data_IF_606844608751
#
_entry.id   IF_606844608751
#
_cell.length_a   1.000
_cell.length_b   1.000
_cell.length_c   1.000
_cell.angle_alpha   90.00
_cell.angle_beta   90.00
_cell.angle_gamma   90.00
#
_symmetry.space_group_name_H-M   'P 1'
#
loop_
_entity.id
_entity.type
_entity.pdbx_description
1 polymer ?
#
# COMPACT_ATOMS: atom_id res chain seq x y z
N UNK A 1 8.53 -12.82 4.58
CA UNK A 1 9.33 -13.86 4.57
C UNK A 1 10.78 -13.14 3.47
N UNK A 2 11.60 -13.53 3.99
CA UNK A 2 13.03 -13.00 3.63
C UNK A 2 13.04 -12.95 2.00
N UNK A 3 13.87 -12.01 1.19
CA UNK A 3 13.72 -12.02 -0.08
C UNK A 3 14.51 -13.23 -0.66
N UNK A 4 15.11 -14.28 -0.22
CA UNK A 4 15.62 -15.69 -0.70
C UNK A 4 15.25 -16.47 -0.54
N UNK A 5 13.69 -16.63 0.10
CA UNK A 5 12.95 -17.79 -0.21
C UNK A 5 12.60 -17.68 -1.62
N UNK A 6 12.16 -19.25 -1.78
CA UNK A 6 11.89 -19.43 -3.00
C UNK A 6 10.54 -20.29 -2.94
N UNK A 7 9.66 -20.10 -3.65
CA UNK A 7 7.88 -20.18 -3.79
C UNK A 7 8.02 -21.83 -3.78
N UNK A 8 9.00 -22.74 -4.38
CA UNK A 8 9.09 -23.81 -4.52
C UNK A 8 9.54 -24.57 -3.30
N UNK A 9 9.99 -23.68 -2.32
CA UNK A 9 10.25 -24.07 -0.75
C UNK A 9 8.94 -24.16 0.27
N UNK A 10 8.26 -23.72 -0.28
CA UNK A 10 6.72 -23.38 0.31
C UNK A 10 5.74 -24.67 0.16
N UNK A 11 5.41 -25.92 0.57
CA UNK A 11 4.46 -26.79 0.44
C UNK A 11 2.82 -25.96 0.83
N UNK A 12 2.23 -26.25 0.51
CA UNK A 12 0.38 -25.84 1.55
C UNK A 12 0.54 -26.16 2.61
N UNK A 13 0.97 -27.09 2.59
CA UNK A 13 0.96 -27.82 3.94
C UNK A 13 1.78 -27.11 5.20
N UNK A 14 3.26 -26.46 4.61
CA UNK A 14 3.71 -25.78 5.25
C UNK A 14 3.74 -24.01 5.19
N UNK A 15 3.31 -23.78 4.30
CA UNK A 15 2.67 -22.46 4.53
C UNK A 15 1.48 -22.20 5.49
N UNK A 16 0.22 -23.39 5.41
CA UNK A 16 -0.77 -23.41 6.83
C UNK A 16 -0.50 -23.56 7.99
N UNK A 17 0.54 -24.44 8.16
CA UNK A 17 1.17 -24.64 9.36
C UNK A 17 1.90 -23.24 9.96
N UNK A 18 2.56 -22.51 9.12
CA UNK A 18 3.34 -21.27 9.34
C UNK A 18 2.02 -20.15 9.82
N UNK A 19 0.91 -20.30 8.56
CA UNK A 19 0.18 -19.49 9.25
C UNK A 19 -0.88 -19.44 10.15
N UNK A 20 -1.05 -20.69 10.64
CA UNK A 20 -1.53 -20.92 11.95
C UNK A 20 -0.63 -20.55 13.25
N UNK A 21 0.27 -20.44 13.17
CA UNK A 21 1.39 -19.92 13.91
C UNK A 21 1.28 -18.40 14.58
N UNK A 22 0.72 -18.05 13.77
CA UNK A 22 0.86 -16.53 13.51
C UNK A 22 -0.71 -16.06 13.77
N UNK A 23 -1.74 -16.61 13.88
CA UNK A 23 -2.99 -16.60 14.30
C UNK A 23 -3.09 -16.56 15.44
N UNK A 24 -4.28 -15.93 16.48
CA UNK A 24 -4.60 -16.00 17.22
C UNK A 24 -5.24 -17.12 17.66
N UNK A 25 -5.35 -17.76 19.00
CA UNK A 25 -6.48 -19.05 19.07
C UNK A 25 -7.55 -19.17 18.81
N UNK A 26 -8.61 -18.37 18.79
CA UNK A 26 -10.15 -18.79 17.86
C UNK A 26 -9.77 -18.16 15.98
N UNK A 27 -9.04 -17.54 15.57
CA UNK A 27 -8.50 -17.66 14.41
C UNK A 27 -7.70 -18.76 13.99
N UNK A 28 -7.23 -19.47 14.57
CA UNK A 28 -6.08 -21.05 14.47
C UNK A 28 -7.12 -21.83 14.61
N UNK A 29 -8.36 -21.81 15.47
CA UNK A 29 -9.49 -23.21 15.62
C UNK A 29 -10.39 -23.06 14.42
N UNK A 30 -10.59 -21.70 13.56
CA UNK A 30 -11.52 -21.58 12.75
C UNK A 30 -10.89 -21.69 11.60
N UNK A 31 -9.73 -22.06 10.83
CA UNK A 31 -9.09 -21.95 9.68
C UNK A 31 -9.02 -23.12 9.36
N UNK A 32 -9.60 -22.74 8.06
CA UNK A 32 -10.45 -24.16 6.79
C UNK A 32 -9.12 -24.16 6.03
N UNK A 33 -8.55 -25.11 5.87
CA UNK A 33 -7.21 -25.55 4.90
C UNK A 33 -7.40 -26.17 3.55
N UNK A 34 -6.53 -26.02 2.44
CA UNK A 34 -7.19 -26.48 1.28
C UNK A 34 -6.16 -26.11 0.34
N UNK A 35 -5.94 -27.00 -0.65
CA UNK A 35 -4.83 -26.76 -2.04
C UNK A 35 -5.21 -25.33 -2.16
N UNK A 36 -3.68 -24.67 -2.97
CA UNK A 36 -3.46 -23.39 -3.20
C UNK A 36 -4.22 -23.57 -4.67
N UNK A 37 -4.52 -22.11 -5.46
CA UNK A 37 -5.05 -22.26 -6.49
C UNK A 37 -3.91 -21.35 -6.80
N UNK A 38 -3.38 -20.86 -6.84
CA UNK A 38 -1.90 -19.77 -7.18
C UNK A 38 -1.04 -19.66 -5.75
N UNK A 39 0.27 -19.59 -5.84
CA UNK A 39 1.39 -19.22 -4.94
C UNK A 39 2.31 -18.40 -5.67
N UNK A 40 2.99 -16.72 -5.01
CA UNK A 40 3.55 -16.67 -5.72
C UNK A 40 4.73 -15.15 -4.38
N UNK A 41 5.81 -15.19 -4.26
CA UNK A 41 6.00 -14.55 -3.51
C UNK A 41 6.37 -12.65 -4.07
N UNK A 42 5.44 -11.96 -3.45
CA UNK A 42 5.23 -10.36 -3.72
C UNK A 42 6.41 -9.81 -3.37
N UNK A 43 7.55 -8.51 -3.40
CA UNK A 43 8.60 -7.82 -3.00
C UNK A 43 7.54 -6.59 -2.04
N UNK A 44 8.23 -6.35 -1.01
CA UNK A 44 7.66 -5.50 -0.88
C UNK A 44 8.64 -4.10 -1.04
N UNK A 45 7.94 -3.27 -1.81
CA UNK A 45 8.50 -1.88 -2.58
C UNK A 45 7.92 -0.37 -2.29
N UNK A 46 8.29 0.43 -2.27
CA UNK A 46 8.35 1.77 -2.38
C UNK A 46 8.75 2.38 -3.48
N UNK A 47 7.88 2.97 -4.07
CA UNK A 47 8.59 3.59 -5.76
C UNK A 47 7.90 4.89 -5.88
N UNK A 48 8.21 5.95 -6.06
CA UNK A 48 7.35 7.35 -6.72
C UNK A 48 8.34 7.72 -7.93
N UNK A 49 7.77 8.74 -8.76
CA UNK A 49 8.56 8.85 -10.26
C UNK A 49 8.26 10.60 -10.12
N UNK A 50 9.24 11.09 -9.80
CA UNK A 50 8.61 12.64 -10.19
C UNK A 50 9.46 13.33 -11.29
N UNK A 51 8.95 14.05 -12.47
CA UNK A 51 7.62 13.96 -12.65
C UNK A 51 6.90 12.93 -13.30
N UNK A 52 5.31 13.22 -13.06
CA UNK A 52 4.79 11.84 -13.39
C UNK A 52 4.29 11.99 -15.14
N UNK A 53 4.93 13.31 -15.84
CA UNK A 53 4.88 13.43 -17.43
C UNK A 53 6.21 13.87 -17.97
N UNK A 54 6.31 14.02 -19.35
CA UNK A 54 7.05 14.16 -19.83
C UNK A 54 6.30 14.70 -21.60
N UNK A 55 6.52 16.08 -21.58
CA UNK A 55 5.74 16.44 -22.55
C UNK A 55 4.26 16.25 -23.22
N UNK A 56 4.16 15.16 -24.09
CA UNK A 56 3.21 14.38 -24.28
C UNK A 56 3.07 12.84 -23.58
N UNK A 57 3.73 12.71 -22.92
CA UNK A 57 3.40 11.64 -21.88
C UNK A 57 3.64 11.30 -20.89
N UNK A 58 2.46 10.14 -20.29
CA UNK A 58 1.79 10.75 -18.68
C UNK A 58 1.96 9.16 -17.99
N UNK A 59 2.43 9.57 -17.19
CA UNK A 59 2.08 8.18 -16.25
C UNK A 59 1.52 7.99 -15.02
N UNK A 60 0.87 7.05 -14.77
CA UNK A 60 -0.37 6.58 -13.96
C UNK A 60 -0.08 5.05 -13.77
N UNK A 61 -0.69 5.09 -12.34
CA UNK A 61 -0.61 3.80 -11.68
C UNK A 61 0.68 3.44 -11.23
N UNK A 62 1.23 1.99 -11.49
CA UNK A 62 2.32 0.94 -11.61
C UNK A 62 3.75 1.83 -12.29
N UNK A 63 3.15 2.69 -13.40
CA UNK A 63 4.03 3.11 -13.90
C UNK A 63 4.94 4.22 -13.65
N UNK A 64 4.19 4.93 -12.92
CA UNK A 64 4.50 6.04 -11.93
C UNK A 64 4.94 5.79 -10.57
N UNK A 65 4.01 4.83 -9.78
CA UNK A 65 4.85 4.84 -7.89
C UNK A 65 4.27 3.45 -8.13
N UNK A 66 4.83 3.10 -6.82
CA UNK A 66 4.42 0.87 -6.45
C UNK A 66 4.31 1.31 -5.02
N UNK A 67 3.58 1.03 -4.26
CA UNK A 67 3.34 0.91 -2.88
C UNK A 67 3.28 -0.38 -2.68
N UNK A 68 3.88 -0.93 -1.09
CA UNK A 68 3.40 -2.40 -0.15
C UNK A 68 2.22 -2.29 -0.24
N UNK A 69 2.18 -3.87 -0.38
CA UNK A 69 0.84 -4.65 -0.17
C UNK A 69 -0.18 -3.64 1.22
N UNK A 70 0.56 -4.14 2.20
CA UNK A 70 -0.05 -3.61 3.30
C UNK A 70 -0.66 -2.33 3.84
N UNK A 71 -0.80 -1.84 2.63
CA UNK A 71 -1.89 -0.75 3.15
C UNK A 71 -2.52 -0.83 1.84
N UNK A 72 -2.97 -1.48 0.86
CA UNK A 72 -3.75 -2.12 0.04
C UNK A 72 -4.34 -0.59 -1.14
N UNK A 73 -3.19 0.01 -1.45
CA UNK A 73 -3.26 1.43 -2.24
C UNK A 73 -3.03 1.20 -3.24
N UNK A 74 -2.23 0.02 -4.35
CA UNK A 74 -1.96 0.37 -5.31
C UNK A 74 -2.59 0.64 -6.68
N UNK A 75 -4.14 -0.29 -6.90
CA UNK A 75 -5.06 0.18 -7.67
C UNK A 75 -5.33 1.22 -7.27
N UNK A 76 -5.75 1.66 -6.28
CA UNK A 76 -7.27 2.70 -5.42
C UNK A 76 -5.67 4.44 -5.90
N UNK A 77 -4.84 4.27 -6.04
CA UNK A 77 -3.91 5.07 -6.71
C UNK A 77 -3.46 5.43 -8.03
N UNK A 78 -3.81 3.99 -8.57
CA UNK A 78 -3.74 3.80 -9.70
C UNK A 78 -5.11 4.59 -10.79
N UNK A 79 -6.36 4.40 -10.13
CA UNK A 79 -7.82 4.64 -10.23
C UNK A 79 -7.99 6.43 -10.17
N UNK A 80 -7.06 6.95 -8.93
CA UNK A 80 -7.43 8.43 -8.78
C UNK A 80 -6.53 9.17 -10.17
N UNK A 81 -5.46 8.57 -10.47
CA UNK A 81 -4.75 9.02 -11.28
C UNK A 81 -5.18 9.48 -12.70
N UNK A 82 -6.08 8.59 -13.22
CA UNK A 82 -6.69 8.05 -14.50
C UNK A 82 -8.16 8.79 -14.13
N UNK A 83 -8.86 9.08 -13.16
CA UNK A 83 -9.80 10.60 -12.69
C UNK A 83 -8.92 11.47 -13.11
N UNK A 84 -7.53 11.72 -12.67
CA UNK A 84 -7.32 13.56 -12.63
C UNK A 84 -6.82 13.62 -14.16
N UNK A 85 -5.92 12.40 -14.77
CA UNK A 85 -5.81 12.08 -16.38
C UNK A 85 -7.10 12.33 -17.19
N UNK A 86 -8.19 12.09 -17.05
CA UNK A 86 -9.42 11.79 -17.50
C UNK A 86 -9.88 13.20 -17.90
N UNK A 87 -10.27 14.08 -16.29
CA UNK A 87 -10.52 15.54 -16.57
C UNK A 87 -9.21 16.30 -17.07
N UNK A 88 -8.29 16.43 -17.12
CA UNK A 88 -7.17 17.13 -17.76
C UNK A 88 -7.45 16.77 -19.29
N UNK A 89 -7.46 15.78 -19.81
CA UNK A 89 -7.83 15.50 -21.00
C UNK A 89 -9.11 16.09 -21.68
N UNK A 90 -10.32 16.05 -20.71
CA UNK A 90 -11.61 16.60 -20.78
C UNK A 90 -11.86 17.77 -21.07
N UNK A 91 -11.19 18.86 -19.82
CA UNK A 91 -11.00 20.06 -20.23
C UNK A 91 -9.74 20.72 -21.40
N UNK A 92 -8.86 20.17 -21.55
CA UNK A 92 -8.04 20.10 -22.76
C UNK A 92 -8.90 19.92 -24.09
N UNK A 93 -9.53 18.60 -24.71
CA UNK A 93 -10.48 19.40 -25.99
C UNK A 93 -11.48 19.92 -25.91
N UNK A 94 -12.21 19.85 -24.80
CA UNK A 94 -13.77 20.54 -24.93
C UNK A 94 -13.54 22.10 -24.25
N UNK A 95 -12.65 22.30 -23.63
CA UNK A 95 -12.32 23.53 -22.88
C UNK A 95 -11.29 24.43 -23.50
N UNK A 96 -10.25 23.92 -24.42
CA UNK A 96 -8.94 24.18 -24.88
C UNK A 96 -7.91 24.98 -24.00
N UNK A 97 -8.41 24.25 -22.72
CA UNK A 97 -6.99 24.94 -21.41
C UNK A 97 -6.04 23.48 -21.35
N UNK A 98 -4.94 24.54 -21.53
CA UNK A 98 -3.82 23.03 -20.89
C UNK A 98 -3.60 22.91 -19.66
N UNK A 99 -4.31 24.16 -18.54
CA UNK A 99 -4.36 24.03 -17.11
C UNK A 99 -4.29 22.67 -16.52
N UNK A 100 -5.25 21.71 -16.91
CA UNK A 100 -5.62 20.44 -16.09
C UNK A 100 -4.13 19.27 -16.56
N UNK A 101 -3.77 19.33 -17.32
CA UNK A 101 -2.77 18.74 -18.58
C UNK A 101 -1.04 19.32 -17.37
N UNK A 102 -1.35 20.72 -17.26
CA UNK A 102 0.04 21.09 -16.96
C UNK A 102 0.30 21.07 -15.27
N UNK A 103 -1.21 20.83 -14.58
CA UNK A 103 -1.32 20.26 -13.00
C UNK A 103 -1.16 18.85 -12.60
N UNK A 104 -1.45 17.70 -13.59
CA UNK A 104 -1.14 16.86 -13.60
C UNK A 104 -0.38 16.12 -12.62
N UNK A 105 1.04 16.30 -12.72
CA UNK A 105 1.54 15.52 -11.78
C UNK A 105 1.83 16.14 -10.11
N UNK A 106 1.60 17.42 -10.35
CA UNK A 106 1.27 17.86 -9.12
C UNK A 106 0.05 17.22 -8.15
N UNK A 107 -1.28 16.97 -8.71
CA UNK A 107 -2.23 16.99 -8.35
C UNK A 107 -2.30 15.31 -8.00
N UNK A 108 -1.61 14.39 -8.99
CA UNK A 108 -1.82 13.19 -8.91
C UNK A 108 -0.27 13.00 -7.29
N UNK A 109 0.98 13.49 -7.41
CA UNK A 109 1.18 13.71 -6.72
C UNK A 109 1.06 13.99 -4.80
N UNK A 110 0.52 14.83 -4.75
CA UNK A 110 -0.51 15.06 -3.49
C UNK A 110 -1.17 14.23 -2.57
N UNK A 111 -1.55 13.31 -3.24
CA UNK A 111 -2.29 12.19 -3.48
C UNK A 111 -1.51 10.59 -2.48
N UNK A 112 -0.64 10.75 -3.86
CA UNK A 112 0.52 9.40 -3.89
C UNK A 112 1.59 9.93 -2.57
N UNK A 113 1.91 10.62 -2.23
CA UNK A 113 2.77 10.81 -0.98
C UNK A 113 1.79 10.85 0.23
N UNK A 114 0.55 10.50 -0.13
CA UNK A 114 0.07 10.72 1.09
C UNK A 114 -0.15 9.14 1.56
N UNK A 115 -0.41 8.41 0.63
CA UNK A 115 -1.09 6.90 0.39
C UNK A 115 0.46 6.59 1.00
N UNK A 116 1.64 6.30 0.32
CA UNK A 116 2.99 6.26 0.86
C UNK A 116 3.58 6.51 1.67
N UNK A 117 3.32 7.61 2.40
CA UNK A 117 3.70 7.51 3.99
C UNK A 117 2.35 6.56 4.67
N UNK A 118 1.22 6.41 4.14
CA UNK A 118 0.19 5.29 5.21
C UNK A 118 0.60 3.95 4.81
N UNK A 119 1.05 3.71 3.87
CA UNK A 119 1.37 2.23 3.47
C UNK A 119 3.18 2.12 3.84
N UNK A 120 3.83 3.01 4.24
CA UNK A 120 5.26 2.89 4.51
C UNK A 120 5.10 2.95 6.37
N UNK A 121 4.49 3.87 6.69
CA UNK A 121 4.54 3.86 8.14
C UNK A 121 3.08 1.99 8.58
N UNK A 122 2.16 2.21 7.80
CA UNK A 122 1.53 0.62 8.37
C UNK A 122 2.08 -0.83 8.08
N UNK A 123 3.13 -0.85 6.87
CA UNK A 123 3.74 -1.77 6.92
C UNK A 123 5.31 -1.94 7.90
N UNK A 124 5.64 -1.14 8.60
CA UNK A 124 6.39 -0.55 9.98
C UNK A 124 5.79 -1.38 10.54
N UNK A 125 4.96 -1.04 11.11
CA UNK A 125 4.26 -1.99 12.39
C UNK A 125 3.51 -2.86 12.21
N UNK A 126 3.31 -3.42 10.75
CA UNK A 126 2.66 -4.99 10.89
C UNK A 126 3.46 -6.02 10.92
N UNK A 127 5.37 -5.70 10.11
CA UNK A 127 6.39 -6.31 9.52
C UNK A 127 7.33 -6.30 10.95
N UNK A 128 7.72 -7.63 11.32
CA UNK A 128 8.94 -7.63 11.94
C UNK A 128 10.27 -7.38 11.59
N UNK A 129 11.10 -6.15 11.27
CA UNK A 129 12.43 -5.82 10.71
C UNK A 129 13.55 -6.47 11.61
N UNK A 130 14.49 -7.60 11.68
CA UNK A 130 15.40 -8.00 12.58
C UNK A 130 16.40 -7.13 12.90
N UNK A 131 16.47 -5.55 11.76
CA UNK A 131 17.48 -4.86 12.04
C UNK A 131 17.70 -3.66 12.90
N UNK A 132 16.50 -3.45 13.46
CA UNK A 132 15.90 -2.55 14.42
C UNK A 132 15.61 -2.68 15.87
N UNK A 133 16.73 -4.21 16.27
CA UNK A 133 16.80 -5.12 17.31
C UNK A 133 15.67 -5.11 18.89
N UNK A 134 15.76 -4.76 20.09
CA UNK A 134 14.80 -4.36 20.69
C UNK A 134 14.48 -3.36 21.50
N UNK A 135 14.89 -2.37 21.05
CA UNK A 135 14.67 -0.88 20.97
C UNK A 135 13.07 -0.51 19.72
N UNK A 136 13.48 -1.26 18.84
CA UNK A 136 12.20 -1.40 17.56
C UNK A 136 11.30 -1.33 17.56
N UNK A 137 11.54 -2.87 18.45
CA UNK A 137 9.99 -3.79 18.40
C UNK A 137 9.80 -3.33 19.51
N UNK A 138 10.27 -2.99 20.99
CA UNK A 138 9.07 -2.15 21.92
C UNK A 138 8.59 -0.63 21.68
N UNK A 139 8.94 -0.28 20.66
CA UNK A 139 8.51 1.05 20.15
C UNK A 139 6.91 0.35 19.05
N UNK A 140 7.37 -0.41 18.49
CA UNK A 140 6.29 -1.13 17.68
C UNK A 140 5.41 -1.42 18.40
N UNK A 141 5.63 -2.20 19.44
CA UNK A 141 4.48 -2.92 20.35
C UNK A 141 3.73 -1.83 21.22
N UNK A 142 4.41 -0.20 21.46
CA UNK A 142 3.35 1.28 21.78
C UNK A 142 2.89 1.47 20.84
N UNK A 143 3.38 1.48 19.78
CA UNK A 143 2.69 2.38 19.01
C UNK A 143 1.19 1.21 18.27
N UNK A 144 1.47 0.44 18.48
CA UNK A 144 -0.06 -0.72 18.14
C UNK A 144 -0.87 -0.55 19.85
N UNK A 145 -0.32 -0.72 21.04
CA UNK A 145 -1.08 -0.39 22.00
C UNK A 145 -1.59 0.85 22.04
N UNK A 146 -1.04 2.02 21.55
CA UNK A 146 -1.45 3.47 21.05
C UNK A 146 -2.52 3.35 20.08
N UNK A 147 -2.44 2.77 18.83
CA UNK A 147 -3.42 2.27 17.70
C UNK A 147 -4.66 1.60 18.95
N UNK A 148 -4.80 0.99 19.46
CA UNK A 148 -5.99 0.04 19.95
C UNK A 148 -6.79 1.18 21.00
N UNK A 149 -5.67 1.58 22.36
CA UNK A 149 -6.30 2.34 23.01
C UNK A 149 -6.71 3.43 22.81
N UNK A 150 -6.26 4.80 21.33
CA UNK A 150 -6.58 6.17 21.06
C UNK A 150 -7.69 6.23 20.12
N UNK A 151 -8.88 6.88 20.06
CA UNK A 151 -9.95 6.79 19.46
C UNK A 151 -9.15 7.87 18.31
N UNK A 152 -8.68 8.94 18.63
CA UNK A 152 -7.59 9.78 18.15
C UNK A 152 -7.02 8.80 16.59
N UNK A 153 -5.73 8.25 17.46
CA UNK A 153 -4.74 7.23 16.83
C UNK A 153 -5.95 6.76 15.58
N UNK A 154 -6.99 5.72 16.42
CA UNK A 154 -7.85 4.45 15.41
C UNK A 154 -8.38 5.46 14.00
N UNK A 155 -8.66 6.86 14.78
CA UNK A 155 -9.47 7.88 13.50
C UNK A 155 -8.61 8.35 12.36
N UNK A 156 -7.22 8.40 12.97
CA UNK A 156 -5.96 8.70 11.77
C UNK A 156 -5.98 7.34 10.88
N UNK A 157 -5.99 5.78 11.48
CA UNK A 157 -6.12 4.60 10.72
C UNK A 157 -6.95 4.97 9.83
N UNK A 158 -8.07 4.84 9.83
CA UNK A 158 -9.41 4.62 9.82
C UNK A 158 -9.53 5.37 8.45
N UNK A 159 -9.29 6.24 8.44
CA UNK A 159 -9.75 8.08 7.45
C UNK A 159 -8.28 7.39 6.07
N UNK A 160 -7.45 7.03 6.81
CA UNK A 160 -6.17 6.93 5.90
C UNK A 160 -6.75 5.00 4.97
N UNK A 161 -7.30 4.54 6.03
CA UNK A 161 -7.24 3.50 4.83
C UNK A 161 -8.52 3.21 4.36
N UNK A 162 -9.67 3.51 4.27
CA UNK A 162 -10.65 4.19 3.67
C UNK A 162 -10.28 4.81 2.55
N UNK A 163 -9.54 5.35 2.53
CA UNK A 163 -8.95 6.26 1.41
C UNK A 163 -9.10 8.18 1.26
N UNK A 164 -8.11 8.34 1.28
CA UNK A 164 -8.59 9.85 1.37
C UNK A 164 -9.45 10.78 0.70
N UNK A 165 -10.29 12.08 0.68
CA UNK A 165 -11.33 12.47 -0.09
C UNK A 165 -10.17 12.94 -1.65
N UNK A 166 -10.94 12.65 -3.17
CA UNK A 166 -10.42 13.15 -4.09
C UNK A 166 -10.61 14.62 -4.34
N UNK A 167 -9.91 15.49 -3.03
CA UNK A 167 -10.35 17.04 -3.84
C UNK A 167 -9.64 17.45 -5.08
#
# INVERSE_FOLDING_TARGET
>A
MPLTDKVEAWSDDAFWAELRLRLDAEARERLVTGASLEKSIAPLRSFVTEPLRFGRLFLAGDAGHIVPPTGAKGLNLAASDVKYLSSAFIEFYRERSPAGIAHYSQRCLARIWKAERFSWWFTSLMHRFPQEGEFGQKIQEDELDYLVGSTAAATALAENYVGLPLG
#
